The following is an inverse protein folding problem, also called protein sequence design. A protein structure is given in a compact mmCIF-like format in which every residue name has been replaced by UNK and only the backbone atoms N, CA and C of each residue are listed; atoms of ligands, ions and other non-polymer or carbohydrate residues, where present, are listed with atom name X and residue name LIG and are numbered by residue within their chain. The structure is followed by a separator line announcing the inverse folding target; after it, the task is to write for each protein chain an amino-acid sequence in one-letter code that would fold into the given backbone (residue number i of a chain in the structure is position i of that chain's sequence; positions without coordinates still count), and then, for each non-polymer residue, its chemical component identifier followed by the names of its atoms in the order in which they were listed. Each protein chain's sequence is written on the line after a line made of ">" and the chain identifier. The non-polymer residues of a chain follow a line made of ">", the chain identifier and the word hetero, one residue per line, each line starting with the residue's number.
data_IF_521113954620
#
_entry.id   IF_521113954620
#
_cell.length_a   1.000
_cell.length_b   1.000
_cell.length_c   1.000
_cell.angle_alpha   90.00
_cell.angle_beta   90.00
_cell.angle_gamma   90.00
#
_symmetry.space_group_name_H-M   'P 1'
#
loop_
_entity.id
_entity.type
_entity.pdbx_description
1 polymer ?
#
# COMPACT_ATOMS: atom_id res chain seq x y z
N UNK A 1 -6.34 19.20 6.43
CA UNK A 1 -7.33 18.48 5.46
C UNK A 1 -6.52 17.61 4.46
N UNK A 2 -5.00 18.07 3.87
CA UNK A 2 -4.62 17.70 2.84
C UNK A 2 -4.13 16.02 3.60
N UNK A 3 -3.55 16.04 5.03
CA UNK A 3 -3.00 14.86 5.34
C UNK A 3 -3.88 13.49 5.47
N UNK A 4 -5.15 13.87 5.21
CA UNK A 4 -6.20 12.52 5.36
C UNK A 4 -6.20 12.26 4.10
N UNK A 5 -6.59 13.13 3.21
CA UNK A 5 -6.82 13.08 2.16
C UNK A 5 -5.13 11.87 1.15
N UNK A 6 -4.48 12.33 1.98
CA UNK A 6 -2.89 11.62 1.11
C UNK A 6 -2.93 10.78 1.82
N UNK A 7 -3.55 10.15 3.10
CA UNK A 7 -3.59 9.39 3.91
C UNK A 7 -4.77 7.78 3.29
N UNK A 8 -6.09 8.44 2.89
CA UNK A 8 -6.70 8.10 2.24
C UNK A 8 -6.41 7.55 0.64
N UNK A 9 -5.78 8.35 -0.16
CA UNK A 9 -4.90 8.04 -1.39
C UNK A 9 -4.01 6.87 -1.16
N UNK A 10 -2.93 6.82 -0.03
CA UNK A 10 -2.46 5.42 0.38
C UNK A 10 -3.39 4.34 0.75
N UNK A 11 -4.29 4.47 1.37
CA UNK A 11 -4.78 3.47 2.21
C UNK A 11 -5.98 2.73 0.36
N UNK A 12 -6.34 4.00 -0.63
CA UNK A 12 -6.87 3.19 -1.26
C UNK A 12 -5.57 2.71 -2.48
N UNK A 13 -4.49 2.83 -2.58
CA UNK A 13 -3.75 2.35 -3.70
C UNK A 13 -3.40 1.12 -2.60
N UNK A 14 -2.75 0.80 -1.42
CA UNK A 14 -2.94 -0.38 -0.80
C UNK A 14 -3.88 -1.42 -1.09
N UNK A 15 -4.89 -0.78 -1.49
CA UNK A 15 -6.13 -2.05 -1.55
C UNK A 15 -5.99 -2.62 -3.09
N UNK A 16 -5.81 -1.48 -3.98
CA UNK A 16 -5.36 -1.56 -5.23
C UNK A 16 -4.26 -3.08 -6.07
N UNK A 17 -3.46 -2.01 -5.01
CA UNK A 17 -2.01 -3.86 -5.21
C UNK A 17 -2.44 -4.77 -4.43
N UNK A 18 -3.17 -5.00 -3.13
CA UNK A 18 -3.59 -6.49 -2.70
C UNK A 18 -4.83 -6.92 -3.58
N UNK A 19 -5.33 -6.41 -4.02
CA UNK A 19 -6.82 -6.71 -4.76
C UNK A 19 -6.26 -7.54 -6.18
N UNK A 20 -5.09 -7.21 -6.59
CA UNK A 20 -4.58 -7.12 -8.20
C UNK A 20 -3.53 -8.58 -7.78
N UNK A 21 -2.89 -8.15 -6.31
CA UNK A 21 -2.17 -9.76 -6.48
C UNK A 21 -3.20 -10.65 -6.18
N UNK A 22 -4.19 -10.30 -5.40
CA UNK A 22 -4.98 -11.50 -4.61
C UNK A 22 -5.87 -12.33 -5.93
N UNK A 23 -6.34 -11.18 -6.91
CA UNK A 23 -6.49 -11.98 -7.55
C UNK A 23 -6.01 -12.96 -9.01
N UNK A 24 -4.22 -12.26 -8.76
CA UNK A 24 -2.91 -13.42 -9.91
C UNK A 24 -2.81 -14.43 -8.80
N UNK A 25 -2.41 -14.49 -7.48
CA UNK A 25 -2.58 -15.73 -6.84
C UNK A 25 -4.11 -16.62 -6.78
N UNK A 26 -5.24 -16.15 -7.01
CA UNK A 26 -6.51 -17.10 -6.92
C UNK A 26 -5.76 -17.73 -8.20
N UNK A 27 -6.21 -17.13 -9.40
CA UNK A 27 -5.68 -17.72 -10.90
C UNK A 27 -4.48 -18.97 -11.03
N UNK A 28 -3.43 -18.40 -10.27
CA UNK A 28 -2.03 -19.70 -9.97
C UNK A 28 -2.38 -20.40 -9.06
N UNK A 29 -3.26 -20.45 -7.86
CA UNK A 29 -2.75 -21.02 -6.82
C UNK A 29 -4.16 -21.77 -6.59
N UNK A 30 -5.58 -21.33 -7.08
CA UNK A 30 -6.86 -21.84 -6.86
C UNK A 30 -7.27 -22.89 -8.75
N UNK A 31 -6.70 -22.35 -9.64
CA UNK A 31 -7.02 -23.29 -10.85
C UNK A 31 -8.04 -22.10 -11.40
N UNK A 32 -8.39 -20.85 -10.55
CA UNK A 32 -9.18 -19.69 -11.25
C UNK A 32 -9.19 -19.13 -12.50
N UNK A 33 -9.90 -18.45 -13.23
CA UNK A 33 -10.19 -18.43 -15.20
C UNK A 33 -9.18 -17.58 -15.06
N UNK A 34 -8.51 -17.84 -16.36
CA UNK A 34 -7.30 -17.04 -16.91
C UNK A 34 -7.89 -15.53 -17.16
N UNK A 35 -9.03 -14.89 -17.40
CA UNK A 35 -9.73 -13.84 -17.35
C UNK A 35 -10.08 -12.96 -16.06
N UNK A 36 -9.33 -13.55 -15.13
CA UNK A 36 -8.80 -12.60 -13.67
C UNK A 36 -7.62 -11.77 -13.83
N UNK A 37 -6.83 -12.15 -14.83
CA UNK A 37 -5.80 -11.75 -14.95
C UNK A 37 -5.80 -10.02 -15.45
N UNK A 38 -6.99 -9.90 -16.12
CA UNK A 38 -7.27 -8.50 -17.07
C UNK A 38 -7.29 -7.66 -15.82
N UNK A 39 -8.88 -8.15 -14.59
CA UNK A 39 -8.76 -6.84 -13.52
C UNK A 39 -7.75 -7.07 -12.85
N UNK A 40 -7.26 -8.09 -12.78
CA UNK A 40 -5.57 -7.93 -12.11
C UNK A 40 -4.80 -6.74 -12.68
N UNK A 41 -4.31 -6.74 -13.69
CA UNK A 41 -3.49 -5.78 -14.39
C UNK A 41 -4.14 -4.56 -14.21
N UNK A 42 -5.32 -4.44 -14.39
CA UNK A 42 -6.18 -3.09 -13.78
C UNK A 42 -5.89 -2.36 -12.68
N UNK A 43 -5.99 -3.26 -11.91
CA UNK A 43 -5.93 -3.03 -10.43
C UNK A 43 -4.62 -2.46 -10.17
N UNK A 44 -3.41 -3.02 -10.71
CA UNK A 44 -1.97 -3.03 -10.41
C UNK A 44 -1.35 -1.69 -11.57
N UNK A 45 -2.23 -1.61 -13.08
CA UNK A 45 -2.04 0.10 -13.11
C UNK A 45 -2.78 0.98 -12.46
N UNK A 46 -4.09 0.94 -11.82
CA UNK A 46 -4.19 2.03 -10.56
C UNK A 46 -3.37 2.56 -9.57
N UNK A 47 -2.83 0.67 -9.21
CA UNK A 47 -1.98 1.10 -7.88
C UNK A 47 -0.80 1.79 -8.74
N UNK A 48 0.13 1.61 -9.40
CA UNK A 48 0.90 2.65 -9.91
C UNK A 48 0.77 3.95 -9.98
N UNK A 49 -0.33 4.08 -10.59
CA UNK A 49 -0.94 5.51 -11.15
C UNK A 49 -0.95 6.59 -9.89
N UNK A 50 -1.30 5.59 -8.40
CA UNK A 50 -1.87 6.40 -7.72
C UNK A 50 -0.75 6.64 -7.09
N UNK A 51 -0.01 5.78 -6.88
CA UNK A 51 1.90 6.38 -6.06
C UNK A 51 2.36 7.28 -7.10
N UNK A 52 1.95 7.43 -8.90
CA UNK A 52 2.63 8.63 -9.25
C UNK A 52 2.25 9.93 -8.82
N UNK A 53 0.86 9.77 -8.74
CA UNK A 53 0.53 11.31 -7.81
C UNK A 53 0.70 12.15 -6.81
N UNK A 54 1.59 11.07 -6.08
CA UNK A 54 2.39 11.96 -4.90
C UNK A 54 3.54 13.04 -4.74
N UNK A 55 3.39 14.01 -4.50
CA UNK A 55 4.59 15.31 -5.09
C UNK A 55 5.62 14.61 -3.81
N UNK A 56 6.38 13.98 -3.75
CA UNK A 56 7.43 13.63 -3.30
C UNK A 56 8.35 12.53 -3.68
N UNK A 57 9.88 12.65 -3.55
CA UNK A 57 11.04 11.92 -4.03
C UNK A 57 10.20 10.82 -4.06
N UNK A 58 10.23 9.42 -4.96
CA UNK A 58 9.90 7.78 -5.01
C UNK A 58 10.26 7.27 -4.14
N UNK A 59 11.15 7.10 -3.41
CA UNK A 59 11.56 6.44 -2.43
C UNK A 59 11.24 6.62 -1.16
N UNK A 60 10.88 8.04 -0.61
CA UNK A 60 10.50 8.11 -0.12
C UNK A 60 8.21 7.65 0.36
N UNK A 61 7.88 7.86 -1.08
CA UNK A 61 6.83 7.54 -1.16
C UNK A 61 6.91 6.02 -1.25
N UNK A 62 7.54 5.29 -1.41
CA UNK A 62 7.94 3.72 -0.99
C UNK A 62 7.72 3.71 0.45
N UNK A 63 8.60 4.01 0.86
CA UNK A 63 8.91 3.52 2.24
C UNK A 63 7.90 3.97 3.42
N UNK A 64 7.24 5.31 2.87
CA UNK A 64 5.89 5.66 3.32
C UNK A 64 4.72 4.72 3.54
N UNK A 65 4.57 4.39 2.11
CA UNK A 65 3.50 3.27 1.50
C UNK A 65 3.55 2.09 2.20
N UNK A 66 5.10 1.41 2.68
CA UNK A 66 5.08 -0.11 2.77
C UNK A 66 4.25 -0.25 4.28
N UNK A 67 4.38 0.85 5.19
CA UNK A 67 3.66 0.92 6.70
C UNK A 67 2.11 1.00 6.17
N UNK A 68 1.59 1.59 5.38
CA UNK A 68 -0.26 1.49 4.96
C UNK A 68 -0.06 0.05 4.57
N UNK A 69 0.59 -0.14 3.56
CA UNK A 69 0.31 -1.69 2.84
C UNK A 69 -0.06 -2.46 3.97
N UNK A 70 1.25 -2.43 5.14
CA UNK A 70 1.55 -3.78 6.42
C UNK A 70 -0.45 -3.45 6.63
N UNK A 71 -1.00 -2.25 7.46
CA UNK A 71 -2.19 -2.03 7.53
C UNK A 71 -3.57 -3.00 7.05
N UNK A 72 -3.61 -1.95 5.70
CA UNK A 72 -4.63 -2.70 4.55
C UNK A 72 -4.38 -4.21 4.59
N UNK A 73 -3.27 -4.78 4.76
CA UNK A 73 -2.95 -6.49 4.55
C UNK A 73 -3.27 -6.90 5.71
N UNK A 74 -3.04 -6.49 6.61
CA UNK A 74 -3.48 -7.23 7.98
C UNK A 74 -4.94 -7.24 8.19
N UNK A 75 -5.70 -5.79 7.66
CA UNK A 75 -7.14 -5.87 7.87
C UNK A 75 -8.16 -7.06 6.64
N UNK A 76 -7.11 -7.11 5.48
CA UNK A 76 -7.51 -7.63 4.61
C UNK A 76 -7.43 -9.35 5.24
N UNK A 77 -6.34 -9.78 5.65
CA UNK A 77 -6.21 -10.83 5.95
C UNK A 77 -7.01 -11.45 7.01
N UNK A 78 -7.87 -10.45 8.15
CA UNK A 78 -9.19 -10.83 8.77
C UNK A 78 -10.66 -10.48 8.09
N UNK A 79 -10.57 -10.24 7.02
CA UNK A 79 -11.87 -10.10 6.35
C UNK A 79 -11.83 -10.96 5.46
N UNK A 80 -10.86 -10.90 4.40
CA UNK A 80 -10.96 -11.42 2.87
C UNK A 80 -10.88 -13.18 3.65
N UNK A 81 -9.62 -13.19 4.23
CA UNK A 81 -8.86 -14.37 4.40
C UNK A 81 -9.61 -15.42 5.71
N UNK A 82 -10.27 -14.25 6.02
CA UNK A 82 -10.80 -14.71 7.68
C UNK A 82 -9.94 -15.28 8.93
N UNK A 83 -9.18 -14.79 9.12
CA UNK A 83 -7.66 -15.11 9.65
C UNK A 83 -7.81 -14.43 10.98
N UNK A 84 -7.91 -14.98 12.40
CA UNK A 84 -7.46 -13.72 13.16
C UNK A 84 -6.48 -13.43 13.46
N UNK A 85 -6.56 -12.13 13.71
CA UNK A 85 -5.44 -11.43 13.94
C UNK A 85 -5.04 -11.67 15.51
N UNK A 86 -3.79 -12.04 15.60
CA UNK A 86 -2.61 -12.01 16.60
C UNK A 86 -2.18 -10.83 17.36
N UNK A 87 -1.92 -10.74 18.58
CA UNK A 87 -1.10 -9.71 19.53
C UNK A 87 0.14 -9.12 18.67
N UNK A 88 1.01 -10.22 18.17
CA UNK A 88 2.55 -9.77 17.21
C UNK A 88 2.10 -8.66 16.25
N UNK A 89 0.65 -9.58 15.42
CA UNK A 89 0.09 -8.71 14.20
C UNK A 89 -0.06 -7.04 14.39
N UNK A 90 -1.05 -7.10 15.51
CA UNK A 90 -0.92 -5.89 15.87
C UNK A 90 -0.26 -5.15 16.03
N UNK A 91 1.27 -5.62 17.33
CA UNK A 91 2.50 -4.90 17.12
C UNK A 91 2.74 -4.84 15.97
N UNK A 92 3.31 -5.47 14.91
CA UNK A 92 3.31 -5.43 13.81
C UNK A 92 3.22 -4.13 12.68
N UNK A 93 1.94 -3.79 12.87
CA UNK A 93 0.92 -3.07 12.42
C UNK A 93 1.51 -1.69 13.21
N UNK A 94 1.21 -2.07 14.29
CA UNK A 94 1.82 -0.18 14.65
C UNK A 94 3.34 0.01 14.59
N UNK A 95 4.23 -0.79 15.07
CA UNK A 95 5.59 -0.74 14.48
C UNK A 95 5.75 0.66 13.25
N UNK A 96 4.96 -0.44 12.05
CA UNK A 96 4.98 -0.31 10.62
C UNK A 96 4.52 1.37 10.33
N UNK A 97 3.45 1.45 11.31
CA UNK A 97 2.80 3.25 11.16
C UNK A 97 3.44 4.06 11.25
N UNK A 98 3.93 3.48 12.22
CA UNK A 98 4.84 4.53 13.26
C UNK A 98 6.53 4.57 12.23
N UNK A 99 6.91 3.90 11.89
CA UNK A 99 7.90 3.70 10.84
C UNK A 99 7.64 4.68 9.45
N UNK A 100 5.92 4.76 8.83
CA UNK A 100 6.01 5.18 7.90
C UNK A 100 5.64 6.97 8.52
N UNK A 101 4.75 7.23 9.58
CA UNK A 101 4.89 8.05 10.20
C UNK A 101 6.05 9.46 10.33
N UNK A 102 7.35 8.76 10.77
CA UNK A 102 8.66 8.74 10.96
C UNK A 102 9.02 9.47 9.36
N UNK A 103 8.80 8.65 8.36
CA UNK A 103 9.51 9.07 7.29
C UNK A 103 8.22 10.17 6.23
N UNK A 104 7.05 9.87 6.98
CA UNK A 104 6.34 10.61 5.60
C UNK A 104 6.13 12.26 6.25
N UNK A 105 6.43 11.97 7.46
CA UNK A 105 6.61 13.77 8.43
C UNK A 105 8.15 14.20 8.61
N UNK A 106 9.27 13.36 8.34
CA UNK A 106 10.52 13.72 8.74
C UNK A 106 10.54 15.48 8.00
N UNK A 107 11.30 16.08 8.83
CA UNK A 107 11.61 17.40 8.44
C UNK A 107 12.42 17.57 7.22
N UNK A 108 11.76 18.19 5.85
CA UNK A 108 12.70 18.53 4.93
C UNK A 108 13.42 19.44 5.20
N UNK A 109 14.82 18.59 5.17
CA UNK A 109 16.27 19.92 5.27
C UNK A 109 16.23 19.86 4.34
N UNK A 110 16.23 21.64 4.20
CA UNK A 110 16.37 22.69 2.66
C UNK A 110 17.19 22.19 2.53
N UNK A 111 17.49 21.13 1.57
CA UNK A 111 18.86 20.96 0.75
C UNK A 111 18.22 20.42 -0.67
N UNK A 112 19.27 21.04 -1.28
CA UNK A 112 19.13 21.35 -2.84
C UNK A 112 18.19 21.10 -3.89
N UNK A 113 17.45 22.36 -4.34
CA UNK A 113 17.52 22.48 -5.68
C UNK A 113 18.62 21.62 -6.32
N UNK A 114 18.47 20.56 -7.74
CA UNK A 114 18.99 19.45 -7.95
C UNK A 114 18.11 18.09 -8.11
N UNK A 115 17.36 18.28 -9.30
CA UNK A 115 17.15 17.58 -10.25
C UNK A 115 16.56 18.23 -11.45
N UNK A 116 17.27 18.27 -12.51
CA UNK A 116 16.64 18.41 -13.62
C UNK A 116 16.00 17.34 -14.35
#
# INVERSE_FOLDING_TARGET
>A
MEFFRVFLLFAFTAVAEIVGCYLVWRVVKQGGSAWYLIPAAVSLALFAYCLALHPSATGRIYAAYGGMYIAVALVWLRVVDGVTLTRWDGLGALLALLGMAVIAFQPIADSASGFK
#
